data_IF_289958729989
#
_entry.id   IF_289958729989
#
_cell.length_a   1.000
_cell.length_b   1.000
_cell.length_c   1.000
_cell.angle_alpha   90.00
_cell.angle_beta   90.00
_cell.angle_gamma   90.00
#
_symmetry.space_group_name_H-M   'P 1'
#
loop_
_entity.id
_entity.type
_entity.pdbx_description
1 polymer ?
#
# COMPACT_ATOMS: atom_id res chain seq x y z
N UNK A 1 -30.71 -27.92 -5.51
CA UNK A 1 -29.25 -27.54 -5.75
C UNK A 1 -28.48 -26.59 -6.50
N UNK A 2 -28.58 -25.23 -6.12
CA UNK A 2 -27.96 -24.29 -7.06
C UNK A 2 -26.52 -25.19 -7.45
N UNK A 3 -26.08 -25.02 -8.43
CA UNK A 3 -24.43 -25.82 -9.04
C UNK A 3 -23.88 -24.61 -8.21
N UNK A 4 -22.80 -25.44 -7.54
CA UNK A 4 -21.42 -24.25 -7.07
C UNK A 4 -20.67 -23.86 -8.16
N UNK A 5 -20.82 -22.78 -8.80
CA UNK A 5 -19.94 -22.80 -9.95
C UNK A 5 -17.96 -23.65 -9.08
N UNK A 6 -17.36 -24.31 -9.70
CA UNK A 6 -16.00 -24.24 -9.18
C UNK A 6 -14.79 -24.04 -10.24
N UNK A 7 -13.77 -23.08 -10.19
CA UNK A 7 -13.22 -22.87 -11.29
C UNK A 7 -12.03 -23.63 -10.87
N UNK A 8 -10.81 -23.94 -11.54
CA UNK A 8 -10.00 -24.38 -11.41
C UNK A 8 -8.38 -23.54 -11.80
N UNK A 9 -7.89 -23.02 -11.27
CA UNK A 9 -6.41 -22.23 -11.62
C UNK A 9 -5.17 -22.89 -10.75
N UNK A 10 -3.71 -22.54 -11.31
CA UNK A 10 -2.64 -23.09 -10.41
C UNK A 10 -2.83 -21.97 -9.48
N UNK A 11 -2.79 -20.89 -9.59
CA UNK A 11 -2.82 -20.09 -8.14
C UNK A 11 -4.13 -18.82 -8.68
N UNK A 12 -4.35 -18.79 -7.30
CA UNK A 12 -5.32 -17.25 -6.94
C UNK A 12 -4.89 -16.07 -6.37
N UNK A 13 -4.88 -15.48 -6.61
CA UNK A 13 -4.07 -13.80 -6.12
C UNK A 13 -5.53 -13.16 -5.81
N UNK A 14 -5.59 -12.51 -4.92
CA UNK A 14 -6.76 -11.75 -4.17
C UNK A 14 -6.60 -10.53 -3.80
N UNK A 15 -6.14 -9.69 -4.90
CA UNK A 15 -6.50 -8.24 -4.64
C UNK A 15 -5.55 -7.74 -5.71
N UNK A 16 -5.96 -6.33 -6.61
CA UNK A 16 -4.80 -5.87 -7.69
C UNK A 16 -4.40 -4.40 -7.68
N UNK A 17 -3.94 -4.22 -6.47
CA UNK A 17 -2.94 -3.73 -5.69
C UNK A 17 -1.45 -3.86 -6.20
N UNK A 18 -0.77 -3.22 -5.95
CA UNK A 18 1.24 -3.26 -6.34
C UNK A 18 1.45 -4.46 -5.85
N UNK A 19 1.11 -5.26 -4.96
CA UNK A 19 1.40 -6.34 -4.36
C UNK A 19 1.21 -8.13 -5.12
N UNK A 20 -0.08 -7.46 -5.82
CA UNK A 20 -0.73 -8.48 -6.38
C UNK A 20 -0.49 -8.67 -7.80
N UNK A 21 -0.05 -7.48 -8.41
CA UNK A 21 -0.28 -7.36 -10.23
C UNK A 21 1.50 -7.52 -10.16
N UNK A 22 2.64 -7.05 -8.97
CA UNK A 22 3.94 -7.72 -9.49
C UNK A 22 3.78 -9.03 -9.20
N UNK A 23 3.18 -9.30 -7.78
CA UNK A 23 3.33 -11.17 -7.85
C UNK A 23 2.90 -12.41 -8.99
N UNK A 24 2.17 -11.27 -10.08
CA UNK A 24 1.70 -11.99 -10.67
C UNK A 24 2.64 -12.20 -12.35
N UNK A 25 3.19 -11.23 -12.02
CA UNK A 25 4.26 -10.55 -13.46
C UNK A 25 5.37 -11.62 -13.15
N UNK A 26 5.66 -11.58 -11.81
CA UNK A 26 7.09 -12.69 -11.26
C UNK A 26 6.93 -13.97 -11.73
N UNK A 27 5.64 -14.33 -11.47
CA UNK A 27 5.06 -15.85 -11.64
C UNK A 27 5.58 -16.39 -13.18
N UNK A 28 5.79 -17.48 -13.42
CA UNK A 28 5.98 -18.19 -14.49
C UNK A 28 4.75 -18.31 -15.33
N UNK A 29 5.00 -18.10 -16.71
CA UNK A 29 4.14 -17.77 -18.14
C UNK A 29 3.50 -19.00 -18.45
N UNK A 30 3.90 -20.09 -17.59
CA UNK A 30 2.93 -21.59 -17.97
C UNK A 30 2.34 -21.58 -16.30
N UNK A 31 2.09 -20.96 -15.87
CA UNK A 31 0.97 -20.93 -14.41
C UNK A 31 -0.10 -19.76 -14.66
N UNK A 32 -1.43 -20.61 -14.64
CA UNK A 32 -2.46 -20.06 -14.38
C UNK A 32 -3.08 -19.51 -13.67
N UNK A 33 -3.13 -18.01 -13.86
CA UNK A 33 -3.31 -16.96 -12.87
C UNK A 33 -4.81 -16.49 -13.10
N UNK A 34 -5.62 -17.27 -11.34
CA UNK A 34 -6.77 -16.02 -11.39
C UNK A 34 -6.70 -14.91 -10.02
N UNK A 35 -6.64 -13.86 -10.33
CA UNK A 35 -7.10 -12.31 -9.48
C UNK A 35 -8.56 -12.11 -9.85
N UNK A 36 -8.83 -11.61 -8.11
CA UNK A 36 -9.91 -11.50 -7.93
C UNK A 36 -9.77 -9.75 -7.36
N UNK A 37 -10.64 -9.00 -7.40
CA UNK A 37 -10.67 -7.46 -6.65
C UNK A 37 -12.37 -7.40 -6.18
N UNK A 38 -12.48 -7.03 -5.09
CA UNK A 38 -13.81 -6.49 -4.38
C UNK A 38 -14.17 -5.52 -5.47
N UNK A 39 -13.34 -4.66 -5.63
CA UNK A 39 -14.07 -3.72 -6.57
C UNK A 39 -13.37 -3.55 -8.04
N UNK A 40 -13.40 -2.59 -8.59
CA UNK A 40 -12.88 -2.44 -9.87
C UNK A 40 -11.08 -2.38 -9.77
N UNK A 41 -10.61 -2.85 -10.84
CA UNK A 41 -8.83 -3.02 -11.01
C UNK A 41 -8.36 -1.89 -10.20
N UNK A 42 -8.63 -0.74 -10.60
CA UNK A 42 -8.23 0.43 -10.23
C UNK A 42 -8.40 0.74 -8.80
N UNK A 43 -8.92 0.81 -8.07
CA UNK A 43 -9.76 0.79 -7.04
C UNK A 43 -8.98 0.20 -5.59
N UNK A 44 -7.64 0.35 -5.70
CA UNK A 44 -6.81 -0.04 -5.10
C UNK A 44 -6.23 1.22 -4.12
N UNK A 45 -5.33 1.24 -2.90
CA UNK A 45 -4.71 1.83 -2.05
C UNK A 45 -3.57 2.09 -2.85
N UNK A 46 -2.60 1.45 -3.56
CA UNK A 46 -1.49 1.39 -4.12
C UNK A 46 -2.07 2.32 -5.55
N UNK A 47 -2.98 2.46 -6.41
CA UNK A 47 -3.43 3.35 -7.50
C UNK A 47 -3.47 5.29 -6.54
N UNK A 48 -3.51 5.48 -5.47
CA UNK A 48 -4.20 6.47 -4.79
C UNK A 48 -2.29 6.92 -4.15
N UNK A 49 -1.38 6.03 -4.07
CA UNK A 49 -0.16 6.94 -3.30
C UNK A 49 0.16 7.61 -3.97
N UNK A 50 0.71 8.75 -3.95
CA UNK A 50 1.32 9.76 -3.81
C UNK A 50 3.02 9.63 -3.38
N UNK A 51 3.49 11.00 -3.76
CA UNK A 51 5.27 10.87 -3.37
C UNK A 51 5.88 10.01 -4.01
N UNK A 52 6.56 8.98 -3.58
CA UNK A 52 7.52 8.26 -4.54
C UNK A 52 7.67 6.73 -3.19
N UNK A 53 8.87 6.42 -4.19
CA UNK A 53 9.62 5.03 -3.77
C UNK A 53 11.24 5.11 -3.56
N UNK A 54 11.57 4.53 -2.36
CA UNK A 54 12.91 4.42 -2.08
C UNK A 54 13.48 3.68 -3.02
N UNK A 55 15.06 3.83 -3.17
CA UNK A 55 16.18 3.02 -3.71
C UNK A 55 17.06 3.07 -3.21
N UNK A 56 17.72 1.95 -3.12
CA UNK A 56 19.44 1.98 -2.80
C UNK A 56 20.41 2.63 -3.96
N UNK A 57 20.42 3.64 -4.02
CA UNK A 57 21.29 4.44 -5.52
C UNK A 57 22.51 3.85 -5.73
N UNK A 58 23.44 3.43 -4.07
CA UNK A 58 24.98 3.00 -4.49
C UNK A 58 25.09 2.17 -3.03
N UNK A 59 26.21 1.54 -2.66
CA UNK A 59 26.23 0.80 -1.09
C UNK A 59 26.72 1.78 -0.15
N UNK A 60 27.39 2.91 -1.05
CA UNK A 60 27.82 3.92 0.54
C UNK A 60 26.34 4.78 1.35
N UNK A 61 25.49 4.62 0.19
CA UNK A 61 23.85 5.05 0.94
C UNK A 61 23.60 4.43 2.32
N UNK A 62 24.16 2.84 1.99
CA UNK A 62 23.15 1.78 2.77
C UNK A 62 22.81 2.48 4.32
N UNK A 63 23.90 2.11 4.85
CA UNK A 63 24.13 2.61 6.66
C UNK A 63 23.27 3.47 6.45
N UNK A 64 22.86 4.74 5.73
CA UNK A 64 22.16 5.91 5.85
C UNK A 64 20.82 5.81 5.58
N UNK A 65 20.94 4.74 4.59
CA UNK A 65 19.28 4.41 4.07
C UNK A 65 18.69 3.52 5.36
N UNK A 66 19.86 2.72 5.88
CA UNK A 66 19.22 1.61 7.20
C UNK A 66 18.73 2.59 8.38
N UNK A 67 20.13 3.55 8.94
CA UNK A 67 19.56 3.84 9.92
C UNK A 67 18.17 5.07 9.72
N UNK A 68 17.85 5.48 8.70
CA UNK A 68 16.67 6.49 8.77
C UNK A 68 15.61 5.54 8.53
N UNK A 69 15.49 4.41 8.62
CA UNK A 69 14.24 3.40 8.60
C UNK A 69 14.25 2.97 10.01
N UNK A 70 15.35 2.62 10.67
CA UNK A 70 15.45 1.96 11.97
C UNK A 70 14.97 3.33 12.69
N UNK A 71 15.38 4.67 12.72
CA UNK A 71 14.75 5.27 13.37
C UNK A 71 13.25 5.49 13.20
N UNK A 72 12.93 5.84 12.02
CA UNK A 72 11.71 6.10 11.84
C UNK A 72 10.61 5.13 12.19
N UNK A 73 10.70 3.80 12.52
CA UNK A 73 10.53 2.70 13.41
C UNK A 73 10.34 2.17 14.87
N UNK A 74 11.42 3.84 15.45
CA UNK A 74 11.65 3.98 16.66
C UNK A 74 12.55 2.43 17.07
N UNK A 75 13.28 2.12 16.05
CA UNK A 75 13.90 1.01 16.18
C UNK A 75 13.11 -0.45 16.48
N UNK A 76 12.30 -0.68 16.52
CA UNK A 76 11.30 -1.63 16.72
C UNK A 76 11.30 -2.34 15.11
N UNK A 77 11.86 -1.96 14.39
CA UNK A 77 11.75 -3.06 12.95
C UNK A 77 12.57 -3.74 13.76
N UNK A 78 12.00 -5.03 12.30
CA UNK A 78 12.58 -6.19 12.07
C UNK A 78 14.01 -5.71 11.62
N UNK A 79 14.99 -5.58 12.17
CA UNK A 79 16.29 -5.40 11.39
C UNK A 79 16.97 -6.30 10.45
N UNK A 80 16.40 -7.40 9.96
CA UNK A 80 16.52 -8.22 8.67
C UNK A 80 15.76 -8.12 7.94
N UNK A 81 14.02 -7.57 8.20
CA UNK A 81 13.55 -7.30 7.39
C UNK A 81 13.96 -6.11 6.46
N UNK A 82 14.64 -4.60 7.12
CA UNK A 82 15.14 -3.82 6.98
C UNK A 82 15.75 -4.03 5.44
N UNK A 83 16.89 -4.40 6.14
CA UNK A 83 18.37 -4.98 5.38
C UNK A 83 17.84 -5.42 3.72
N UNK A 84 17.08 -6.82 3.99
CA UNK A 84 16.01 -7.12 3.08
C UNK A 84 15.36 -6.43 2.01
N UNK A 85 14.70 -5.41 2.18
CA UNK A 85 14.25 -4.34 1.85
C UNK A 85 14.69 -3.44 1.01
N UNK A 86 16.01 -2.88 1.92
CA UNK A 86 17.49 -1.96 1.01
C UNK A 86 17.82 -2.61 0.14
N UNK A 87 18.43 -4.00 0.06
CA UNK A 87 19.17 -4.65 -0.55
C UNK A 87 18.81 -4.99 -2.35
N UNK A 88 17.17 -5.88 -1.93
CA UNK A 88 16.74 -5.79 -2.98
C UNK A 88 15.81 -4.68 -3.66
N UNK A 89 16.10 -3.73 -3.24
CA UNK A 89 15.24 -2.11 -4.02
C UNK A 89 15.70 -2.32 -5.16
N UNK A 90 17.21 -1.60 -5.57
CA UNK A 90 17.63 -1.75 -7.19
C UNK A 90 16.78 -2.72 -7.88
N UNK A 91 17.00 -4.06 -7.79
CA UNK A 91 16.13 -4.98 -8.50
C UNK A 91 15.04 -4.98 -8.81
N UNK A 92 14.08 -4.98 -7.73
CA UNK A 92 13.09 -4.25 -7.85
C UNK A 92 12.25 -3.07 -8.73
N UNK A 93 13.02 -1.99 -8.57
CA UNK A 93 12.78 -0.79 -8.88
C UNK A 93 13.45 -1.13 -10.48
N UNK A 94 14.82 -1.82 -10.79
CA UNK A 94 15.06 -2.06 -12.46
C UNK A 94 13.49 -2.97 -13.25
N UNK A 95 13.43 -3.44 -12.16
CA UNK A 95 12.26 -4.58 -12.92
C UNK A 95 10.87 -3.65 -13.30
N UNK A 96 10.46 -3.27 -12.51
CA UNK A 96 9.83 -1.51 -12.85
C UNK A 96 9.68 -0.93 -14.29
N UNK A 97 11.37 -0.49 -14.19
CA UNK A 97 11.42 0.47 -15.29
C UNK A 97 11.37 -0.48 -16.46
N UNK A 98 12.32 -1.98 -16.35
CA UNK A 98 12.38 -2.62 -17.69
C UNK A 98 10.45 -3.19 -17.83
N UNK A 99 9.66 -3.10 -17.30
CA UNK A 99 8.24 -3.27 -17.50
C UNK A 99 7.56 -2.34 -17.67
N UNK A 100 8.23 -0.68 -17.86
CA UNK A 100 7.92 0.61 -18.59
C UNK A 100 7.01 1.62 -17.45
N UNK A 101 7.40 0.93 -16.04
CA UNK A 101 7.34 2.22 -15.54
C UNK A 101 7.91 3.73 -15.47
N UNK A 102 7.32 5.02 -15.59
CA UNK A 102 8.16 6.08 -15.68
C UNK A 102 8.42 6.87 -14.42
N UNK A 103 9.55 7.51 -14.11
CA UNK A 103 10.00 7.57 -13.24
C UNK A 103 10.36 8.97 -13.96
N UNK A 104 10.47 10.42 -13.13
CA UNK A 104 10.85 11.70 -13.76
C UNK A 104 11.94 12.02 -13.52
N UNK A 105 12.72 12.37 -14.41
CA UNK A 105 14.10 12.47 -15.03
C UNK A 105 14.45 13.83 -15.19
N UNK A 106 15.87 14.01 -14.68
CA UNK A 106 16.49 15.58 -14.81
C UNK A 106 16.69 16.12 -16.35
N UNK A 107 17.08 17.28 -16.47
CA UNK A 107 17.57 17.35 -17.88
C UNK A 107 18.61 16.60 -18.86
N UNK A 108 19.57 15.85 -17.89
CA UNK A 108 20.84 15.54 -18.11
C UNK A 108 20.39 13.89 -18.47
N UNK A 109 19.30 13.82 -18.11
CA UNK A 109 18.51 12.01 -18.63
C UNK A 109 19.01 11.19 -17.52
N UNK A 110 19.37 11.81 -16.40
CA UNK A 110 19.71 11.00 -14.98
C UNK A 110 18.29 11.37 -14.58
N UNK A 111 17.81 9.90 -13.33
CA UNK A 111 16.41 10.05 -12.22
C UNK A 111 16.57 11.31 -11.38
N UNK A 112 15.40 11.61 -11.23
CA UNK A 112 15.54 13.14 -10.54
C UNK A 112 14.74 12.53 -9.24
N UNK A 113 15.88 12.13 -8.26
CA UNK A 113 16.06 11.91 -6.80
C UNK A 113 15.27 12.91 -5.91
N UNK A 114 14.21 13.07 -5.09
CA UNK A 114 13.83 13.80 -4.11
C UNK A 114 14.12 12.75 -2.99
N UNK A 115 13.74 13.44 -1.65
CA UNK A 115 13.35 13.61 -0.09
C UNK A 115 12.58 13.91 0.23
N UNK A 116 11.89 12.82 1.34
CA UNK A 116 10.83 13.31 2.02
C UNK A 116 11.04 13.50 3.64
N UNK A 117 10.09 13.42 4.13
CA UNK A 117 10.49 13.45 5.87
C UNK A 117 11.56 12.18 6.42
N UNK A 118 11.72 12.52 7.19
CA UNK A 118 12.98 11.29 8.04
C UNK A 118 13.69 10.76 6.68
N UNK A 119 14.08 10.90 5.98
CA UNK A 119 15.58 10.96 4.86
C UNK A 119 16.31 12.03 4.89
N UNK A 120 17.45 11.91 5.05
CA UNK A 120 18.89 12.20 5.06
C UNK A 120 18.96 12.64 3.78
N UNK A 121 19.45 11.69 2.70
CA UNK A 121 19.56 11.71 1.60
C UNK A 121 18.53 11.44 -0.04
N UNK A 122 18.67 12.09 -0.82
CA UNK A 122 17.63 11.63 -1.69
C UNK A 122 17.67 10.60 -2.82
N UNK A 123 17.03 9.85 -2.11
CA UNK A 123 16.81 8.53 -3.11
C UNK A 123 15.45 7.98 -3.23
N UNK A 124 14.43 8.93 -3.27
CA UNK A 124 13.15 8.67 -3.65
C UNK A 124 13.24 8.88 -5.01
N UNK A 125 12.36 7.90 -5.95
CA UNK A 125 11.93 7.85 -7.12
C UNK A 125 10.53 8.14 -7.10
N UNK A 126 10.40 9.23 -8.23
CA UNK A 126 8.54 9.77 -8.49
C UNK A 126 8.27 10.00 -9.85
N UNK A 127 7.12 9.89 -9.66
CA UNK A 127 6.24 10.11 -11.26
C UNK A 127 5.58 11.25 -10.82
N UNK A 128 5.89 12.70 -10.56
CA UNK A 128 4.90 13.91 -10.40
C UNK A 128 4.70 13.66 -8.41
N UNK A 129 3.50 13.33 -8.55
CA UNK A 129 3.09 13.30 -7.15
C UNK A 129 1.69 12.29 -7.46
N UNK A 130 1.67 11.28 -8.02
CA UNK A 130 0.99 10.06 -9.02
C UNK A 130 1.65 8.57 -9.05
N UNK A 131 3.08 8.68 -8.33
CA UNK A 131 4.13 7.13 -8.44
C UNK A 131 2.94 6.33 -8.30
N UNK A 132 2.01 5.56 -7.77
CA UNK A 132 1.49 4.79 -7.14
C UNK A 132 0.86 4.47 -8.46
N UNK A 133 -0.39 5.46 -8.84
CA UNK A 133 -1.06 5.34 -10.12
C UNK A 133 -0.16 5.07 -11.41
N UNK A 134 1.16 5.91 -11.66
CA UNK A 134 2.07 5.24 -12.72
C UNK A 134 2.42 3.80 -12.50
N UNK A 135 2.92 3.56 -11.25
CA UNK A 135 3.62 1.99 -11.01
C UNK A 135 2.00 1.24 -11.45
N UNK A 136 0.95 1.51 -10.60
CA UNK A 136 -0.40 0.76 -10.88
C UNK A 136 -0.64 0.62 -12.34
N UNK A 137 -0.90 1.63 -12.80
CA UNK A 137 -1.12 1.58 -13.99
C UNK A 137 -0.41 0.31 -15.10
N UNK A 138 0.46 0.97 -15.17
CA UNK A 138 1.66 0.33 -15.72
C UNK A 138 1.97 -1.23 -15.65
N UNK A 139 1.75 -1.69 -14.64
CA UNK A 139 1.46 -3.17 -14.25
C UNK A 139 0.34 -3.67 -15.13
N UNK A 140 -0.89 -3.23 -14.20
CA UNK A 140 -1.92 -3.76 -14.48
C UNK A 140 -2.27 -3.49 -16.37
N UNK A 141 -1.60 -2.73 -16.96
CA UNK A 141 -1.82 -2.53 -18.43
C UNK A 141 -0.85 -3.68 -18.88
N UNK A 142 0.44 -4.38 -18.26
CA UNK A 142 1.16 -5.72 -18.88
C UNK A 142 0.20 -6.82 -18.18
N UNK A 143 0.00 -6.77 -17.58
CA UNK A 143 -1.07 -8.20 -16.56
C UNK A 143 -2.34 -8.38 -17.64
N UNK A 144 -2.94 -7.35 -17.89
CA UNK A 144 -4.22 -7.53 -18.77
C UNK A 144 -3.75 -8.42 -20.27
N UNK A 145 -2.62 -7.99 -20.31
CA UNK A 145 -2.10 -8.39 -21.97
C UNK A 145 -1.65 -9.80 -21.58
N UNK A 146 -1.28 -10.28 -20.95
CA UNK A 146 -0.47 -11.51 -20.28
C UNK A 146 -1.98 -13.09 -20.36
N UNK A 147 -1.74 -13.85 -21.46
CA UNK A 147 -2.68 -14.68 -21.51
C UNK A 147 -2.94 -15.79 -20.62
N UNK A 148 -1.69 -15.59 -19.79
CA UNK A 148 -2.10 -16.52 -18.45
C UNK A 148 -2.59 -15.94 -17.06
N UNK A 149 -2.83 -14.58 -17.41
CA UNK A 149 -4.05 -13.75 -16.31
C UNK A 149 -4.79 -13.58 -16.52
N UNK A 150 -5.74 -14.44 -15.86
CA UNK A 150 -7.23 -13.49 -15.70
C UNK A 150 -7.50 -13.29 -14.97
N UNK A 151 -8.32 -11.89 -14.85
CA UNK A 151 -8.78 -11.44 -13.67
C UNK A 151 -10.62 -11.58 -13.53
N UNK A 152 -10.90 -11.42 -12.52
CA UNK A 152 -12.26 -11.62 -11.64
C UNK A 152 -12.79 -10.07 -10.84
N UNK A 153 -12.96 -9.37 -11.37
CA UNK A 153 -13.43 -7.51 -10.52
C UNK A 153 -14.88 -8.39 -10.09
N UNK A 154 -15.37 -7.43 -9.00
CA UNK A 154 -16.17 -7.19 -7.96
C UNK A 154 -16.68 -8.41 -7.13
N UNK A 155 -15.50 -9.24 -7.15
CA UNK A 155 -15.90 -10.28 -6.80
C UNK A 155 -14.83 -10.69 -5.11
N UNK A 156 -15.56 -10.60 -3.95
CA UNK A 156 -15.24 -11.06 -2.98
C UNK A 156 -14.67 -12.03 -2.22
N UNK A 157 -13.53 -12.30 -1.60
CA UNK A 157 -13.15 -13.22 -1.17
C UNK A 157 -13.47 -13.27 0.33
N UNK A 158 -14.23 -14.41 0.94
CA UNK A 158 -15.36 -14.68 2.26
C UNK A 158 -14.95 -15.45 3.08
N UNK A 159 -13.75 -16.64 2.24
CA UNK A 159 -13.50 -17.84 3.61
C UNK A 159 -12.14 -18.35 2.42
N UNK A 160 -11.48 -19.45 3.18
CA UNK A 160 -10.33 -19.90 2.61
C UNK A 160 -11.45 -21.50 2.64
N UNK A 161 -10.91 -22.19 1.75
CA UNK A 161 -11.23 -23.72 1.82
C UNK A 161 -9.95 -24.09 2.13
N UNK A 162 -9.78 -24.67 3.43
CA UNK A 162 -8.63 -25.67 4.26
C UNK A 162 -9.24 -26.61 4.84
N UNK A 163 -8.30 -27.95 4.87
CA UNK A 163 -8.81 -29.25 5.37
C UNK A 163 -6.85 -29.22 5.71
N UNK A 164 -7.09 -30.51 6.77
CA UNK A 164 -5.83 -30.26 7.56
C UNK A 164 -4.61 -29.63 7.35
N UNK A 165 -4.63 -28.45 7.71
CA UNK A 165 -3.56 -27.22 7.83
C UNK A 165 -2.92 -26.89 6.26
N UNK A 166 -3.69 -27.66 5.58
CA UNK A 166 -3.51 -26.80 3.66
C UNK A 166 -4.86 -26.37 3.07
N UNK A 167 -4.26 -25.06 2.65
CA UNK A 167 -5.41 -24.33 1.89
C UNK A 167 -5.60 -24.74 0.23
N UNK A 168 -6.38 -24.94 0.09
CA UNK A 168 -7.19 -25.84 -1.00
C UNK A 168 -7.60 -24.52 -2.19
N UNK A 169 -7.83 -23.64 -1.98
CA UNK A 169 -8.60 -22.71 -2.34
C UNK A 169 -9.39 -21.52 -1.76
N UNK A 170 -10.57 -20.53 -2.33
CA UNK A 170 -11.07 -19.41 -1.64
C UNK A 170 -12.45 -19.68 -1.84
N UNK A 171 -13.79 -19.40 -0.98
CA UNK A 171 -14.87 -19.28 -1.36
C UNK A 171 -14.99 -17.73 -1.63
N UNK A 172 -15.64 -17.42 -2.83
CA UNK A 172 -15.86 -15.80 -2.93
C UNK A 172 -17.34 -15.80 -3.17
N UNK A 173 -17.68 -14.20 -2.96
CA UNK A 173 -19.11 -13.72 -3.59
C UNK A 173 -18.94 -12.78 -4.35
N UNK A 174 -19.77 -13.11 -5.69
CA UNK A 174 -19.86 -11.66 -6.39
C UNK A 174 -20.55 -10.45 -6.37
N UNK A 175 -20.69 -9.73 -6.70
CA UNK A 175 -21.81 -7.98 -6.79
C UNK A 175 -23.24 -8.73 -6.58
N UNK A 176 -23.57 -9.79 -7.55
CA UNK A 176 -25.14 -9.64 -7.09
C UNK A 176 -25.17 -11.22 -5.69
N UNK A 177 -24.37 -11.31 -5.50
CA UNK A 177 -24.42 -12.54 -3.77
C UNK A 177 -24.34 -13.66 -4.38
N UNK A 178 -23.83 -14.25 -5.55
CA UNK A 178 -23.67 -15.40 -5.58
C UNK A 178 -22.60 -15.82 -5.38
N UNK A 179 -22.03 -17.56 -4.51
CA UNK A 179 -21.23 -18.13 -4.13
C UNK A 179 -20.46 -18.85 -5.13
N UNK A 180 -19.23 -18.47 -5.09
CA UNK A 180 -18.27 -19.72 -5.76
C UNK A 180 -17.43 -20.26 -4.81
N UNK A 181 -16.62 -21.03 -5.36
CA UNK A 181 -15.01 -21.59 -4.69
C UNK A 181 -14.26 -21.11 -6.21
N UNK A 182 -12.76 -21.20 -5.99
CA UNK A 182 -12.01 -21.01 -6.85
C UNK A 182 -11.10 -22.04 -5.81
N UNK A 183 -10.79 -23.31 -6.74
CA UNK A 183 -9.54 -24.04 -5.67
C UNK A 183 -8.45 -23.68 -6.96
N UNK A 184 -7.28 -23.97 -6.16
CA UNK A 184 -6.10 -23.43 -6.84
C UNK A 184 -4.71 -24.04 -5.58
N UNK A 185 -3.20 -24.19 -6.43
CA UNK A 185 -2.57 -24.69 -5.53
C UNK A 185 -1.92 -23.88 -4.97
N UNK A 186 -1.65 -22.92 -4.98
CA UNK A 186 -0.93 -21.61 -4.06
C UNK A 186 -2.10 -20.72 -4.01
N UNK A 187 -1.88 -19.88 -2.40
CA UNK A 187 -3.26 -18.73 -2.69
C UNK A 187 -2.31 -17.58 -1.99
N UNK A 188 -2.33 -16.42 -2.87
CA UNK A 188 -1.52 -15.34 -2.74
C UNK A 188 -2.53 -14.05 -1.95
N UNK A 189 -2.22 -13.93 -0.95
CA UNK A 189 -3.32 -12.54 0.09
C UNK A 189 -2.53 -11.17 -0.25
N UNK A 190 -3.58 -10.79 -1.34
CA UNK A 190 -3.20 -9.11 -1.55
C UNK A 190 -4.06 -8.47 -1.59
N UNK A 191 -4.42 -8.28 -0.28
CA UNK A 191 -6.07 -7.74 0.05
C UNK A 191 -5.33 -6.15 0.66
N UNK A 192 -4.38 -5.97 1.27
CA UNK A 192 -4.46 -4.45 1.57
C UNK A 192 -4.81 -4.55 3.18
N UNK A 193 -4.83 -3.12 3.39
CA UNK A 193 -4.94 -2.91 5.14
C UNK A 193 -6.14 -2.93 5.47
N UNK A 194 -6.12 -2.10 6.68
CA UNK A 194 -7.40 -2.01 7.27
C UNK A 194 -8.10 -0.48 7.61
N UNK A 195 -7.41 0.34 6.45
CA UNK A 195 -7.55 1.84 6.40
C UNK A 195 -9.29 2.14 6.30
N UNK A 196 -10.08 1.34 5.57
CA UNK A 196 -11.27 1.70 5.37
C UNK A 196 -12.45 1.29 6.66
N UNK A 197 -11.79 1.13 7.40
CA UNK A 197 -12.50 0.92 8.96
C UNK A 197 -12.60 2.09 9.72
N UNK A 198 -11.64 2.80 9.73
CA UNK A 198 -11.12 4.22 10.26
C UNK A 198 -12.74 5.60 9.33
N UNK A 199 -12.91 6.17 10.16
CA UNK A 199 -14.03 7.28 10.12
C UNK A 199 -13.23 8.45 9.04
N UNK A 200 -11.96 8.45 9.52
CA UNK A 200 -11.53 9.32 8.60
C UNK A 200 -9.92 8.35 8.38
N UNK A 201 -10.24 8.42 6.89
CA UNK A 201 -9.24 7.54 6.17
C UNK A 201 -9.00 8.13 4.81
N UNK A 202 -7.95 8.43 4.68
CA UNK A 202 -7.48 7.99 2.70
C UNK A 202 -7.83 6.98 2.26
N UNK A 203 -7.68 6.13 2.43
CA UNK A 203 -8.16 4.50 1.90
C UNK A 203 -9.14 4.03 1.24
N UNK A 204 -9.39 3.60 0.81
CA UNK A 204 -10.83 3.31 0.01
C UNK A 204 -11.49 2.66 1.09
N UNK A 205 -13.18 2.68 1.36
CA UNK A 205 -13.70 2.38 2.28
C UNK A 205 -13.68 0.72 1.95
N UNK A 206 -13.68 0.15 1.17
CA UNK A 206 -13.60 -1.40 1.02
C UNK A 206 -12.42 -2.32 1.23
N UNK A 207 -11.29 -1.49 1.90
CA UNK A 207 -10.22 -1.62 2.17
C UNK A 207 -10.29 -2.16 3.57
N UNK A 208 -11.25 -3.14 4.15
CA UNK A 208 -11.38 -3.60 5.65
C UNK A 208 -10.85 -4.54 6.09
N UNK A 209 -9.64 -5.04 5.46
CA UNK A 209 -8.58 -6.54 6.21
C UNK A 209 -9.63 -7.56 6.39
N UNK A 210 -9.82 -8.03 5.25
CA UNK A 210 -10.62 -8.97 4.96
C UNK A 210 -10.05 -10.11 5.22
N UNK A 211 -8.42 -10.53 4.74
CA UNK A 211 -7.45 -11.45 5.01
C UNK A 211 -6.99 -11.39 6.20
N UNK A 212 -7.33 -10.49 7.33
CA UNK A 212 -6.78 -10.36 8.48
C UNK A 212 -7.77 -11.42 9.41
N UNK A 213 -9.25 -10.68 9.11
CA UNK A 213 -10.27 -11.43 9.85
C UNK A 213 -10.64 -12.74 9.51
N UNK A 214 -10.12 -13.30 8.28
CA UNK A 214 -10.29 -14.52 7.40
C UNK A 214 -9.07 -15.44 8.30
N UNK A 215 -7.48 -14.86 8.52
CA UNK A 215 -6.60 -15.30 9.12
C UNK A 215 -7.19 -15.80 10.74
N UNK A 216 -7.44 -14.66 11.77
CA UNK A 216 -8.55 -15.17 13.34
C UNK A 216 -9.17 -16.19 13.04
N UNK A 217 -10.30 -16.52 12.07
CA UNK A 217 -11.24 -17.38 11.58
C UNK A 217 -10.28 -18.88 11.65
N UNK A 218 -9.48 -18.93 11.02
CA UNK A 218 -8.51 -20.07 10.41
C UNK A 218 -7.69 -20.57 11.64
N UNK A 219 -7.35 -19.28 12.81
CA UNK A 219 -6.85 -19.84 14.14
C UNK A 219 -4.46 -19.40 13.15
N UNK A 220 -4.58 -18.48 12.69
CA UNK A 220 -3.59 -18.29 11.65
C UNK A 220 -3.05 -17.07 12.65
N UNK A 221 -1.82 -17.09 12.96
CA UNK A 221 -1.27 -16.04 13.94
C UNK A 221 -0.79 -14.63 13.22
N UNK A 222 -1.00 -13.60 13.70
CA UNK A 222 -1.43 -11.89 13.33
C UNK A 222 0.24 -11.18 14.11
N UNK A 223 0.41 -10.53 13.68
CA UNK A 223 1.58 -10.15 14.16
C UNK A 223 1.74 -8.68 14.20
N UNK A 224 2.60 -7.92 15.04
CA UNK A 224 2.29 -6.39 14.94
C UNK A 224 0.55 -5.63 14.49
N UNK A 225 -0.47 -5.89 14.55
CA UNK A 225 -2.15 -5.20 14.68
C UNK A 225 -1.85 -4.38 14.89
N UNK A 226 -1.01 -3.74 16.04
CA UNK A 226 -1.17 -2.20 16.49
C UNK A 226 -0.32 -0.84 16.00
N UNK A 227 0.02 -2.29 14.95
CA UNK A 227 0.85 -0.71 14.20
C UNK A 227 -0.25 -0.23 13.04
N UNK A 228 -0.60 1.43 13.18
CA UNK A 228 -1.43 2.04 12.57
C UNK A 228 -0.92 2.70 12.40
N UNK A 229 -0.51 3.36 10.64
CA UNK A 229 0.32 4.66 10.32
C UNK A 229 -0.95 5.82 10.41
N UNK A 230 -0.88 6.80 10.92
CA UNK A 230 -1.64 8.18 10.79
C UNK A 230 -0.94 9.43 9.73
N UNK A 231 -1.32 9.40 8.43
CA UNK A 231 -0.89 10.68 7.85
C UNK A 231 -1.52 11.66 8.42
N UNK A 232 -0.21 13.05 8.78
CA UNK A 232 -0.43 14.18 9.40
C UNK A 232 -1.59 15.07 8.60
N UNK A 233 -1.22 15.51 7.59
CA UNK A 233 -1.79 16.26 6.57
C UNK A 233 -3.61 15.45 5.67
N UNK A 234 -4.14 16.05 5.64
CA UNK A 234 -5.43 15.72 4.94
C UNK A 234 -6.20 16.84 4.80
N UNK A 235 -6.82 17.35 3.49
CA UNK A 235 -7.71 18.15 3.46
C UNK A 235 -8.86 17.88 4.62
N UNK A 236 -9.36 19.09 5.11
CA UNK A 236 -10.45 18.86 5.99
C UNK A 236 -12.44 19.03 5.18
N UNK A 237 -12.92 17.79 5.10
CA UNK A 237 -14.56 18.04 4.52
C UNK A 237 -15.17 17.62 5.69
N UNK A 238 -16.58 18.64 5.25
CA UNK A 238 -17.43 17.44 6.34
C UNK A 238 -18.18 16.49 5.40
N UNK A 239 -17.89 16.50 4.40
CA UNK A 239 -18.48 14.96 3.47
C UNK A 239 -18.01 13.44 3.81
N UNK A 240 -18.78 13.06 3.50
CA UNK A 240 -18.31 11.61 4.00
C UNK A 240 -17.41 11.06 2.73
N UNK A 241 -17.23 10.03 3.39
CA UNK A 241 -15.87 8.66 2.45
C UNK A 241 -14.37 9.57 2.94
N UNK A 242 -13.64 9.03 1.67
CA UNK A 242 -12.00 9.45 1.74
C UNK A 242 -12.04 11.10 1.89
N UNK A 243 -11.03 11.13 2.24
CA UNK A 243 -10.40 11.80 2.86
C UNK A 243 -9.06 11.96 1.96
N UNK A 244 -9.06 13.35 1.13
CA UNK A 244 -7.95 13.53 0.26
C UNK A 244 -6.64 13.87 1.12
N UNK A 245 -5.33 13.38 0.47
CA UNK A 245 -3.76 12.98 1.32
C UNK A 245 -3.52 14.31 0.68
N UNK A 246 -2.59 15.12 1.71
CA UNK A 246 -1.97 16.23 1.36
C UNK A 246 -0.66 15.64 1.65
N UNK A 247 -0.05 15.52 0.31
CA UNK A 247 0.90 14.59 0.38
C UNK A 247 2.18 15.42 1.01
N UNK A 248 2.93 14.29 1.29
CA UNK A 248 4.53 14.67 2.16
C UNK A 248 5.45 15.37 1.16
N UNK A 249 5.75 14.84 -0.14
CA UNK A 249 6.27 16.12 -1.18
C UNK A 249 6.02 17.83 -0.86
N UNK A 250 5.10 17.85 -0.78
CA UNK A 250 4.43 19.55 -0.43
C UNK A 250 5.17 19.94 0.98
N UNK A 251 5.22 18.84 1.91
CA UNK A 251 6.25 19.45 2.93
C UNK A 251 7.91 19.55 2.79
N UNK A 252 8.05 17.96 2.17
CA UNK A 252 9.72 18.17 1.36
C UNK A 252 10.08 19.35 0.40
N UNK A 253 9.04 20.15 -0.46
CA UNK A 253 9.06 21.30 -1.03
C UNK A 253 9.36 22.47 0.04
N UNK A 254 9.10 22.53 1.04
CA UNK A 254 9.05 23.70 2.19
C UNK A 254 7.75 24.18 2.55
N UNK A 255 6.40 23.22 2.72
CA UNK A 255 5.45 23.88 2.88
C UNK A 255 5.68 23.94 4.81
N UNK A 256 4.67 24.98 5.54
CA UNK A 256 5.11 25.11 7.10
C UNK A 256 3.48 24.92 7.69
N UNK A 257 3.53 24.12 8.45
CA UNK A 257 1.98 23.36 9.57
C UNK A 257 2.25 25.25 10.22
N UNK A 258 1.05 25.85 9.96
CA UNK A 258 1.17 26.73 10.79
C UNK A 258 -0.55 26.65 11.61
N UNK A 259 -0.58 27.31 13.50
CA UNK A 259 -1.50 27.18 14.32
C UNK A 259 -2.84 27.88 13.54
N UNK A 260 -3.78 28.33 14.32
CA UNK A 260 -4.70 29.32 13.93
C UNK A 260 -4.09 31.11 14.17
N UNK A 261 -2.85 31.10 15.10
CA UNK A 261 -2.61 32.09 15.36
C UNK A 261 -1.25 32.49 14.32
N UNK A 262 -1.54 31.68 13.00
CA UNK A 262 -0.10 31.63 12.09
C UNK A 262 1.29 31.20 12.48
N UNK A 263 1.08 30.27 14.16
CA UNK A 263 2.45 30.59 14.13
C UNK A 263 2.51 28.94 14.05
N UNK A 264 4.15 28.73 13.45
CA UNK A 264 4.55 27.42 13.55
C UNK A 264 4.88 26.64 14.61
N UNK A 265 4.42 25.76 14.65
CA UNK A 265 4.57 24.91 16.19
C UNK A 265 5.37 23.49 15.51
N UNK A 266 5.55 22.80 14.90
CA UNK A 266 6.91 21.83 14.66
C UNK A 266 7.83 22.01 13.43
N UNK A 267 8.27 20.91 13.49
CA UNK A 267 9.29 20.83 12.28
C UNK A 267 8.80 19.56 11.56
N UNK A 268 8.22 20.01 10.05
CA UNK A 268 7.42 19.22 9.38
C UNK A 268 8.16 18.26 8.62
N UNK A 269 9.60 18.12 8.25
CA UNK A 269 9.95 17.29 8.22
C UNK A 269 10.33 15.52 9.40
N UNK A 270 10.15 16.08 10.30
CA UNK A 270 10.48 14.50 11.14
C UNK A 270 9.17 13.69 10.71
N UNK A 271 9.42 12.51 11.87
CA UNK A 271 8.75 11.62 11.35
C UNK A 271 7.08 11.60 11.50
N UNK A 272 6.00 11.04 10.54
CA UNK A 272 4.68 11.23 10.29
C UNK A 272 3.84 11.03 11.86
N UNK A 273 4.63 9.91 12.67
CA UNK A 273 3.78 10.15 14.27
C UNK A 273 4.20 11.64 14.76
N UNK A 274 5.54 11.30 14.90
CA UNK A 274 6.17 12.71 15.69
C UNK A 274 5.23 14.07 15.43
N UNK A 275 4.77 14.30 13.94
CA UNK A 275 4.50 15.51 13.09
C UNK A 275 2.70 15.23 13.75
N UNK A 276 2.33 13.90 13.66
CA UNK A 276 0.72 13.78 14.38
C UNK A 276 0.07 13.86 15.83
N UNK A 277 1.36 13.71 16.36
CA UNK A 277 1.68 14.08 18.00
C UNK A 277 1.43 15.60 17.91
N UNK A 278 2.47 16.09 17.33
CA UNK A 278 2.35 17.44 17.15
C UNK A 278 1.21 18.32 16.74
N UNK A 279 0.68 17.74 15.75
CA UNK A 279 -1.01 18.91 15.42
C UNK A 279 -1.87 18.14 16.55
N UNK A 280 -2.20 17.53 17.27
CA UNK A 280 -2.76 16.76 18.13
C UNK A 280 -2.87 17.45 19.28
N UNK A 281 -1.39 17.68 19.83
CA UNK A 281 -1.38 18.92 20.82
C UNK A 281 -1.69 20.37 20.38
N UNK A 282 -1.27 20.50 19.30
CA UNK A 282 -1.64 21.65 19.31
C UNK A 282 -3.18 22.19 19.56
N UNK A 283 -4.24 21.02 18.59
CA UNK A 283 -5.60 21.02 18.55
C UNK A 283 -5.99 20.78 19.90
N UNK A 284 -5.36 20.89 20.46
CA UNK A 284 -6.40 20.14 22.31
C UNK A 284 -5.64 22.00 22.95
N UNK A 285 -4.71 22.37 22.71
CA UNK A 285 -3.97 23.93 23.05
C UNK A 285 -5.41 24.84 22.70
N UNK A 286 -5.97 24.51 21.50
CA UNK A 286 -6.74 25.59 20.73
C UNK A 286 -8.33 25.05 20.83
N UNK A 287 -8.60 24.50 21.73
CA UNK A 287 -9.87 23.80 21.66
C UNK A 287 -10.35 24.66 23.09
N UNK A 288 -11.39 25.32 23.00
CA UNK A 288 -12.12 26.37 23.85
C UNK A 288 -12.23 25.63 25.13
N UNK A 289 -12.06 25.58 26.33
CA UNK A 289 -12.50 25.27 27.28
C UNK A 289 -13.83 25.01 27.63
N UNK A 290 -14.15 24.00 27.38
CA UNK A 290 -15.83 23.81 27.69
C UNK A 290 -15.77 23.63 29.22
N UNK A 291 -16.13 24.95 30.10
CA UNK A 291 -16.38 24.65 31.63
C UNK A 291 -17.75 24.18 31.34
N UNK A 292 -17.47 23.36 32.34
CA UNK A 292 -18.61 22.48 32.75
C UNK A 292 -19.64 23.33 33.89
#
# INVERSE_FOLDING_TARGET
>A
MKHRSYIHTDIVIVGSGVAGLFAALCLPESKKILMITKEDLKECDSYLAQGGVCVLKSLDDFKCFYEDTMKAGHYENNPESVRVMIESSPDVIGTLIKLGADFDTKKDGDFDYTREGAHRNNRILHHKDETGKEITTTLLSIAKNRRNITFIPQTTMIDLIERDNTCYGIVCEDEFGERGCILAQDIILATGGIGGLFKSSTNYPHITGDSFALAIKHGIALQDMSYIQIHPTTLYSKKSGRRFLISESVRGEGAILLNENGERFTDELQPRDVVTEAIVKEKRNSAPTMCT
#
